data_IF_510173814308
#
_entry.id   IF_510173814308
#
_cell.length_a   1.000
_cell.length_b   1.000
_cell.length_c   1.000
_cell.angle_alpha   90.00
_cell.angle_beta   90.00
_cell.angle_gamma   90.00
#
_symmetry.space_group_name_H-M   'P 1'
#
loop_
_entity.id
_entity.type
_entity.pdbx_description
1 polymer ?
#
# COMPACT_ATOMS: atom_id res chain seq x y z
N UNK A 1 -16.14 23.15 -8.00
CA UNK A 1 -16.46 23.67 -6.73
C UNK A 1 -17.14 22.73 -5.76
N UNK A 2 -18.28 21.89 -6.36
CA UNK A 2 -18.96 20.79 -5.75
C UNK A 2 -18.41 19.26 -5.22
N UNK A 3 -16.78 19.24 -6.39
CA UNK A 3 -17.00 17.88 -5.75
C UNK A 3 -15.52 17.96 -4.85
N UNK A 4 -15.29 18.90 -4.29
CA UNK A 4 -14.29 18.90 -3.28
C UNK A 4 -14.85 18.64 -1.59
N UNK A 5 -15.81 18.65 -1.50
CA UNK A 5 -16.86 18.32 -0.41
C UNK A 5 -17.39 16.77 -0.54
N UNK A 6 -17.14 16.23 -1.79
CA UNK A 6 -17.88 14.83 -1.47
C UNK A 6 -16.98 13.29 -1.29
N UNK A 7 -15.53 14.30 -0.88
CA UNK A 7 -14.57 13.39 -0.66
C UNK A 7 -14.73 13.13 0.91
N UNK A 8 -14.80 14.36 1.66
CA UNK A 8 -14.75 14.18 3.39
C UNK A 8 -16.07 13.44 3.71
N UNK A 9 -17.31 13.21 2.97
CA UNK A 9 -18.58 13.34 3.18
C UNK A 9 -18.53 11.23 2.78
N UNK A 10 -17.63 11.07 1.39
CA UNK A 10 -17.77 9.72 1.11
C UNK A 10 -16.75 8.75 2.20
N UNK A 11 -15.99 9.35 2.92
CA UNK A 11 -15.07 9.00 3.97
C UNK A 11 -15.85 8.79 5.25
N UNK A 12 -16.53 10.00 5.47
CA UNK A 12 -16.93 9.93 6.63
C UNK A 12 -18.25 8.99 6.83
N UNK A 13 -19.07 8.60 5.47
CA UNK A 13 -20.08 7.50 4.98
C UNK A 13 -19.77 6.15 5.69
N UNK A 14 -18.19 6.23 4.63
CA UNK A 14 -17.60 4.64 5.09
C UNK A 14 -17.03 4.53 5.99
N UNK A 15 -16.81 5.85 7.40
CA UNK A 15 -15.78 5.00 8.49
C UNK A 15 -17.22 5.11 9.41
N UNK A 16 -18.96 5.59 9.30
CA UNK A 16 -19.70 5.27 9.99
C UNK A 16 -20.38 3.51 9.36
N UNK A 17 -20.27 2.70 8.32
CA UNK A 17 -20.55 1.72 8.34
C UNK A 17 -19.16 0.82 8.36
N UNK A 18 -17.75 1.36 8.62
CA UNK A 18 -17.07 -0.10 9.34
C UNK A 18 -17.25 0.14 10.80
N UNK A 19 -17.62 1.62 11.37
CA UNK A 19 -18.12 1.19 12.77
C UNK A 19 -19.50 0.11 13.35
N UNK A 20 -20.41 0.30 12.13
CA UNK A 20 -21.93 -0.47 12.11
C UNK A 20 -21.14 -1.96 11.80
N UNK A 21 -20.36 -2.16 10.97
CA UNK A 21 -19.93 -3.57 10.71
C UNK A 21 -19.09 -4.31 12.21
N UNK A 22 -18.29 -3.30 12.72
CA UNK A 22 -17.45 -3.65 14.16
C UNK A 22 -18.52 -4.27 14.86
N UNK A 23 -20.24 -3.65 14.74
CA UNK A 23 -21.28 -4.56 15.57
C UNK A 23 -21.58 -5.41 16.03
N UNK A 24 -21.37 -6.14 14.60
CA UNK A 24 -21.11 -8.08 14.20
C UNK A 24 -20.56 -8.98 15.44
N UNK A 25 -21.74 -9.05 16.12
CA UNK A 25 -21.45 -10.97 16.35
C UNK A 25 -20.67 -11.77 15.72
N UNK A 26 -19.40 -12.52 15.90
CA UNK A 26 -18.64 -13.28 15.10
C UNK A 26 -19.34 -14.73 14.90
N UNK A 27 -20.14 -14.81 13.57
CA UNK A 27 -20.26 -15.84 13.08
C UNK A 27 -19.78 -17.38 13.28
N UNK A 28 -19.09 -17.27 13.84
CA UNK A 28 -18.04 -18.51 14.02
C UNK A 28 -18.93 -18.92 15.57
N UNK A 29 -19.50 -19.92 15.34
CA UNK A 29 -19.73 -21.00 16.52
C UNK A 29 -18.42 -21.75 16.32
N UNK A 30 -18.31 -21.19 17.53
CA UNK A 30 -17.28 -23.02 18.34
C UNK A 30 -18.24 -24.36 18.23
N UNK A 31 -18.23 -24.87 17.25
CA UNK A 31 -19.03 -26.50 17.66
C UNK A 31 -18.09 -27.24 18.55
N UNK A 32 -17.78 -26.47 19.70
CA UNK A 32 -16.33 -27.40 20.68
C UNK A 32 -17.20 -28.80 20.99
N UNK A 33 -16.83 -29.35 19.72
CA UNK A 33 -16.86 -31.56 19.99
C UNK A 33 -15.57 -31.41 20.24
N UNK A 34 -14.94 -31.23 21.62
CA UNK A 34 -13.94 -32.28 21.93
C UNK A 34 -14.62 -33.26 22.59
N UNK A 35 -14.29 -34.31 22.13
CA UNK A 35 -15.05 -36.00 22.30
C UNK A 35 -14.46 -36.00 23.38
N UNK A 36 -15.55 -35.77 24.08
CA UNK A 36 -15.58 -36.42 26.53
C UNK A 36 -14.98 -37.73 26.14
N UNK A 37 -14.61 -38.35 26.90
CA UNK A 37 -14.96 -40.69 27.10
C UNK A 37 -16.06 -40.53 27.51
N UNK A 38 -16.85 -41.78 27.13
CA UNK A 38 -18.04 -42.68 27.22
C UNK A 38 -18.09 -42.75 28.58
N UNK A 39 -19.44 -41.94 28.94
CA UNK A 39 -19.81 -41.52 30.86
C UNK A 39 -21.22 -41.92 30.30
N UNK A 40 -21.87 -43.14 30.53
CA UNK A 40 -23.13 -43.72 30.23
C UNK A 40 -24.44 -42.41 30.68
N UNK A 41 -25.48 -42.55 29.54
CA UNK A 41 -26.26 -41.45 29.63
C UNK A 41 -27.02 -41.58 30.75
N UNK A 42 -27.80 -40.13 31.04
CA UNK A 42 -29.15 -40.09 32.09
C UNK A 42 -29.73 -39.34 30.89
N UNK A 43 -31.42 -39.60 30.32
CA UNK A 43 -32.07 -39.25 29.19
C UNK A 43 -32.95 -38.11 30.73
N UNK A 44 -32.66 -37.14 30.50
CA UNK A 44 -34.03 -36.24 30.99
C UNK A 44 -34.65 -35.33 29.99
N UNK A 45 -35.68 -35.94 29.19
CA UNK A 45 -36.79 -35.13 28.10
C UNK A 45 -37.46 -33.47 28.94
N UNK A 46 -37.63 -33.02 28.05
CA UNK A 46 -38.77 -32.31 28.27
C UNK A 46 -38.55 -31.08 28.92
N UNK A 47 -38.63 -29.72 27.69
CA UNK A 47 -40.02 -28.59 27.50
C UNK A 47 -39.80 -28.03 26.52
N UNK A 48 -40.57 -28.08 25.27
CA UNK A 48 -40.91 -27.49 23.92
C UNK A 48 -41.83 -26.61 24.09
N UNK A 49 -41.61 -25.45 24.54
CA UNK A 49 -42.96 -23.82 24.38
C UNK A 49 -42.37 -23.29 23.04
N UNK A 50 -43.32 -23.45 21.88
CA UNK A 50 -43.99 -22.27 21.53
C UNK A 50 -42.85 -21.16 20.56
N UNK A 51 -43.36 -21.40 19.24
CA UNK A 51 -43.06 -20.05 17.93
C UNK A 51 -43.87 -19.66 17.73
N UNK A 52 -43.72 -17.91 18.03
CA UNK A 52 -44.56 -17.78 16.92
C UNK A 52 -44.32 -15.93 17.25
N UNK A 53 -43.48 -15.40 15.95
CA UNK A 53 -43.71 -14.06 15.42
C UNK A 53 -42.25 -13.21 15.39
N UNK A 54 -41.55 -13.77 14.64
CA UNK A 54 -40.19 -13.12 14.58
C UNK A 54 -39.64 -13.52 12.80
N UNK A 55 -40.61 -14.45 12.31
CA UNK A 55 -40.52 -14.98 10.54
C UNK A 55 -40.53 -14.22 9.63
N UNK A 56 -41.04 -12.98 9.24
CA UNK A 56 -41.60 -11.97 8.28
C UNK A 56 -40.76 -10.83 7.98
N UNK A 57 -40.43 -10.03 9.14
CA UNK A 57 -39.41 -8.49 9.33
C UNK A 57 -38.15 -9.05 8.97
N UNK A 58 -37.43 -10.33 9.26
CA UNK A 58 -36.21 -10.47 8.84
C UNK A 58 -36.09 -10.73 7.66
N UNK A 59 -36.76 -11.59 6.61
CA UNK A 59 -36.69 -11.56 5.05
C UNK A 59 -36.59 -10.81 3.92
N UNK A 60 -37.01 -9.84 4.65
CA UNK A 60 -37.79 -8.60 3.65
C UNK A 60 -36.70 -7.53 4.12
N UNK A 61 -36.28 -7.36 5.71
CA UNK A 61 -35.01 -6.68 5.76
C UNK A 61 -33.53 -7.25 4.98
N UNK A 62 -33.54 -8.39 5.90
CA UNK A 62 -32.50 -9.15 4.68
C UNK A 62 -32.24 -8.85 3.30
N UNK A 63 -33.30 -8.85 2.79
CA UNK A 63 -33.25 -8.73 1.09
C UNK A 63 -33.10 -7.27 0.77
N UNK A 64 -33.38 -6.25 1.00
CA UNK A 64 -33.04 -4.88 0.95
C UNK A 64 -31.29 -4.39 1.18
N UNK A 65 -30.98 -4.87 2.48
CA UNK A 65 -29.98 -5.28 2.48
C UNK A 65 -28.79 -5.64 2.06
N UNK A 66 -29.32 -6.71 1.78
CA UNK A 66 -28.20 -7.41 0.41
C UNK A 66 -28.14 -6.84 -0.58
N UNK A 67 -29.75 -6.36 -0.86
CA UNK A 67 -29.83 -5.69 -2.71
C UNK A 67 -29.04 -4.56 -2.58
N UNK A 68 -29.25 -3.40 -1.09
CA UNK A 68 -28.42 -2.92 -1.24
C UNK A 68 -26.70 -2.62 -0.84
N UNK A 69 -25.99 -3.80 -0.38
CA UNK A 69 -24.60 -3.95 -0.37
C UNK A 69 -24.62 -4.66 -1.88
N UNK A 70 -25.04 -5.25 -2.77
CA UNK A 70 -24.98 -5.13 -4.13
C UNK A 70 -25.06 -4.18 -5.11
N UNK A 71 -26.24 -3.09 -4.79
CA UNK A 71 -25.69 -1.62 -5.24
C UNK A 71 -24.22 -1.05 -5.24
N UNK A 72 -24.00 -1.05 -3.78
CA UNK A 72 -22.70 -0.33 -3.48
C UNK A 72 -21.76 -1.31 -3.72
N UNK A 73 -21.42 -2.49 -4.16
CA UNK A 73 -20.26 -2.94 -4.44
C UNK A 73 -19.79 -3.08 -5.87
N UNK A 74 -21.62 -2.85 -6.73
CA UNK A 74 -21.39 -2.88 -8.27
C UNK A 74 -20.98 -0.90 -8.33
N UNK A 75 -21.21 -0.05 -7.57
CA UNK A 75 -21.35 1.09 -7.56
C UNK A 75 -19.75 1.36 -7.09
N UNK A 76 -19.09 0.86 -6.42
CA UNK A 76 -17.44 0.71 -5.95
C UNK A 76 -16.55 -0.01 -7.20
N UNK A 77 -17.19 -1.45 -7.52
CA UNK A 77 -16.66 -1.78 -8.94
C UNK A 77 -16.57 -0.75 -10.15
N UNK A 78 -17.77 0.07 -10.14
CA UNK A 78 -18.06 0.60 -11.18
C UNK A 78 -16.88 2.01 -11.18
N UNK A 79 -16.84 2.59 -9.92
CA UNK A 79 -16.09 3.89 -9.93
C UNK A 79 -14.36 3.43 -10.08
N UNK A 80 -14.26 2.37 -9.44
CA UNK A 80 -12.73 1.84 -9.44
C UNK A 80 -12.16 1.94 -10.58
N UNK A 81 -13.73 1.02 -11.53
CA UNK A 81 -13.13 0.92 -13.27
C UNK A 81 -13.21 2.21 -14.20
N UNK A 82 -14.12 2.93 -13.53
CA UNK A 82 -13.83 4.71 -14.57
C UNK A 82 -12.44 4.92 -14.10
N UNK A 83 -11.94 5.12 -12.69
CA UNK A 83 -10.66 5.49 -12.44
C UNK A 83 -9.60 4.62 -13.39
N UNK A 84 -9.56 3.59 -13.10
CA UNK A 84 -8.41 3.22 -14.42
C UNK A 84 -8.91 3.28 -15.83
N UNK A 85 -9.81 3.51 -16.39
CA UNK A 85 -10.11 3.55 -17.42
C UNK A 85 -10.11 5.44 -17.80
N UNK A 86 -9.87 5.96 -16.40
CA UNK A 86 -9.69 7.71 -16.77
C UNK A 86 -8.12 7.48 -16.51
N UNK A 87 -7.26 6.81 -15.89
CA UNK A 87 -6.24 6.79 -15.88
C UNK A 87 -5.25 6.59 -17.38
N UNK A 88 -6.15 5.50 -17.37
CA UNK A 88 -5.33 4.22 -18.57
C UNK A 88 -5.40 4.83 -20.09
N UNK A 89 -5.96 5.79 -20.54
CA UNK A 89 -5.64 6.23 -22.29
C UNK A 89 -5.64 7.79 -21.80
N UNK A 90 -5.23 8.27 -20.88
CA UNK A 90 -4.26 9.69 -20.33
C UNK A 90 -3.10 9.28 -20.92
N UNK A 91 -2.67 7.79 -20.31
CA UNK A 91 -1.26 7.48 -20.52
C UNK A 91 -1.03 7.21 -21.88
N UNK A 92 -1.90 6.64 -22.66
CA UNK A 92 -1.65 6.29 -24.20
C UNK A 92 -2.00 7.40 -25.32
N UNK A 93 -2.55 8.50 -24.95
CA UNK A 93 -2.47 9.79 -25.95
C UNK A 93 -1.36 10.59 -25.87
N UNK A 94 -0.78 10.89 -24.56
CA UNK A 94 0.47 11.08 -24.57
C UNK A 94 1.81 11.11 -25.43
N UNK A 95 1.62 9.44 -25.55
CA UNK A 95 2.85 9.14 -26.84
C UNK A 95 2.19 9.38 -27.98
N UNK A 96 1.07 10.11 -28.62
CA UNK A 96 0.65 10.17 -29.94
C UNK A 96 0.65 11.58 -30.32
N UNK A 97 0.70 12.66 -29.66
CA UNK A 97 0.94 13.79 -30.46
C UNK A 97 1.82 14.56 -29.48
N UNK A 98 3.17 14.90 -29.79
CA UNK A 98 3.82 15.78 -31.20
C UNK A 98 2.93 17.38 -30.94
N UNK A 99 3.96 17.43 -30.09
CA UNK A 99 4.26 19.59 -30.50
C UNK A 99 5.26 19.62 -29.32
N UNK A 100 6.88 19.67 -29.91
CA UNK A 100 7.92 19.30 -29.50
C UNK A 100 8.61 20.55 -29.00
N UNK A 101 7.91 21.27 -28.45
CA UNK A 101 8.50 22.54 -27.42
C UNK A 101 7.72 23.15 -26.50
N UNK A 102 6.89 22.99 -26.36
CA UNK A 102 6.54 22.67 -24.95
C UNK A 102 6.49 21.42 -23.97
N UNK A 103 6.38 20.02 -24.80
CA UNK A 103 6.90 18.94 -24.12
C UNK A 103 8.25 19.17 -23.33
N UNK A 104 9.56 19.99 -23.73
CA UNK A 104 10.51 19.82 -23.21
C UNK A 104 10.33 20.41 -21.58
N UNK A 105 10.12 21.99 -21.50
CA UNK A 105 9.70 22.44 -20.45
C UNK A 105 8.57 21.59 -19.51
N UNK A 106 7.53 20.75 -19.89
CA UNK A 106 6.82 19.69 -19.33
C UNK A 106 7.26 18.79 -18.25
N UNK A 107 8.27 18.25 -19.58
CA UNK A 107 9.45 17.04 -19.07
C UNK A 107 10.49 17.78 -18.14
N UNK A 108 10.72 18.69 -17.99
CA UNK A 108 11.71 19.53 -16.90
C UNK A 108 10.67 19.80 -15.86
N UNK A 109 9.83 20.62 -16.39
CA UNK A 109 9.01 20.75 -14.13
C UNK A 109 8.23 18.88 -14.08
N UNK A 110 8.10 18.01 -14.97
CA UNK A 110 7.80 16.86 -14.50
C UNK A 110 9.02 15.96 -13.66
N UNK A 111 9.85 16.05 -14.56
CA UNK A 111 11.24 16.05 -14.21
C UNK A 111 12.01 16.17 -12.59
N UNK A 112 11.33 17.57 -12.54
CA UNK A 112 12.06 18.01 -11.17
C UNK A 112 10.70 18.08 -10.14
N UNK A 113 9.78 17.94 -10.51
CA UNK A 113 8.97 17.24 -9.21
C UNK A 113 9.16 16.04 -8.84
N UNK A 114 9.37 15.35 -10.24
CA UNK A 114 9.94 13.83 -9.74
C UNK A 114 11.12 13.66 -9.21
N UNK A 115 11.99 14.57 -9.11
CA UNK A 115 13.26 14.71 -8.12
C UNK A 115 12.96 14.76 -6.78
N UNK A 116 12.56 16.10 -6.55
CA UNK A 116 12.02 16.56 -5.53
C UNK A 116 10.87 15.98 -4.83
N UNK A 117 10.25 14.91 -5.25
CA UNK A 117 9.53 13.50 -4.59
C UNK A 117 10.57 12.32 -4.03
N UNK A 118 11.74 12.15 -4.75
CA UNK A 118 12.53 11.43 -4.72
C UNK A 118 13.32 12.01 -3.71
N UNK A 119 14.00 12.93 -3.73
CA UNK A 119 14.41 13.34 -2.71
C UNK A 119 14.01 13.47 -1.55
N UNK A 120 13.04 14.06 -1.12
CA UNK A 120 11.85 13.94 -0.48
C UNK A 120 11.94 12.57 0.64
N UNK A 121 11.83 11.66 -0.12
CA UNK A 121 11.91 9.94 0.28
C UNK A 121 12.88 9.90 0.59
N UNK A 122 14.21 10.03 -0.14
CA UNK A 122 15.56 9.86 0.33
C UNK A 122 15.80 10.31 1.80
N UNK A 123 15.57 11.58 1.85
CA UNK A 123 15.77 12.40 3.26
C UNK A 123 14.91 11.60 3.78
N UNK A 124 13.91 11.18 4.20
CA UNK A 124 12.83 10.58 4.94
C UNK A 124 13.56 9.11 4.90
N UNK A 125 13.57 8.24 4.38
CA UNK A 125 14.46 7.40 4.54
C UNK A 125 15.75 7.35 5.49
N UNK A 126 17.05 8.11 5.22
CA UNK A 126 17.71 8.69 5.88
C UNK A 126 17.75 8.81 7.29
N UNK A 127 16.48 9.45 7.46
CA UNK A 127 16.25 9.91 8.81
C UNK A 127 16.14 8.57 9.70
N UNK A 128 14.84 8.20 8.77
CA UNK A 128 14.78 6.58 9.57
C UNK A 128 15.50 6.06 10.15
N UNK A 129 16.24 5.64 9.08
CA UNK A 129 17.84 5.00 9.04
C UNK A 129 18.54 5.35 10.11
N UNK A 130 18.63 6.82 10.19
CA UNK A 130 19.79 7.31 11.25
C UNK A 130 19.05 7.42 12.59
N UNK A 131 17.58 7.77 12.52
CA UNK A 131 17.48 7.65 13.96
C UNK A 131 17.23 6.24 14.78
N UNK A 132 17.63 5.46 13.69
CA UNK A 132 17.61 3.56 14.21
C UNK A 132 16.45 3.26 15.35
N UNK A 133 15.18 2.88 14.50
CA UNK A 133 14.24 2.27 15.96
C UNK A 133 15.18 0.61 16.56
N UNK A 134 14.47 0.58 17.65
CA UNK A 134 14.42 -0.74 18.28
C UNK A 134 14.34 -1.87 17.37
N UNK A 135 15.35 -2.65 16.63
CA UNK A 135 15.39 -3.77 15.94
C UNK A 135 16.80 -4.26 15.65
N UNK A 136 16.81 -5.62 14.45
CA UNK A 136 18.04 -6.29 14.33
C UNK A 136 18.64 -4.82 12.78
N UNK A 137 19.60 -4.63 12.58
CA UNK A 137 20.30 -3.77 11.72
C UNK A 137 19.66 -4.17 9.69
N UNK A 138 19.44 -5.25 9.83
CA UNK A 138 18.91 -5.75 8.39
C UNK A 138 17.62 -5.14 8.28
N UNK A 139 16.59 -4.52 9.15
CA UNK A 139 15.17 -4.24 8.64
C UNK A 139 15.76 -2.81 8.63
N UNK A 140 16.35 -2.47 9.37
CA UNK A 140 16.72 -0.53 9.36
C UNK A 140 16.81 -0.62 7.46
N UNK A 141 17.94 -1.19 7.11
CA UNK A 141 17.91 -1.00 5.52
C UNK A 141 17.32 -1.77 5.08
N UNK A 142 16.31 -2.37 5.19
CA UNK A 142 14.85 -3.05 4.44
C UNK A 142 14.66 -1.91 4.21
N UNK A 143 14.16 -1.17 5.42
CA UNK A 143 13.35 -0.51 5.61
C UNK A 143 13.44 1.04 4.57
N UNK A 144 14.56 1.24 4.61
CA UNK A 144 15.48 2.39 3.83
C UNK A 144 15.22 2.33 2.24
N UNK A 145 15.55 1.20 2.34
CA UNK A 145 15.45 0.96 0.75
C UNK A 145 13.98 1.28 -0.02
N UNK A 146 12.86 0.24 0.98
CA UNK A 146 11.55 0.56 0.47
C UNK A 146 10.95 1.63 0.64
N UNK A 147 11.07 2.52 1.11
CA UNK A 147 10.95 3.91 1.47
C UNK A 147 11.15 4.65 0.07
N UNK A 148 12.52 4.47 -0.18
CA UNK A 148 13.59 4.33 -1.84
C UNK A 148 12.60 4.32 -2.97
N UNK A 149 12.37 2.93 -2.86
CA UNK A 149 11.45 2.42 -3.73
C UNK A 149 10.27 3.20 -4.01
N UNK A 150 9.45 2.94 -2.95
CA UNK A 150 8.07 3.96 -2.89
C UNK A 150 7.91 5.62 -3.51
N UNK A 151 9.33 6.19 -3.32
CA UNK A 151 9.56 7.54 -3.10
C UNK A 151 9.49 7.68 -5.20
N UNK A 152 10.52 6.71 -5.19
CA UNK A 152 10.64 6.14 -6.76
C UNK A 152 9.53 6.08 -7.52
N UNK A 153 8.24 5.36 -7.54
CA UNK A 153 6.97 5.00 -7.84
C UNK A 153 6.23 6.21 -7.45
N UNK A 154 6.28 7.43 -6.28
CA UNK A 154 5.37 8.35 -6.27
C UNK A 154 6.24 9.70 -7.10
N UNK A 155 7.57 9.39 -8.03
CA UNK A 155 7.97 10.58 -8.66
C UNK A 155 6.92 11.00 -10.01
N UNK A 156 6.28 9.74 -10.32
CA UNK A 156 5.17 10.21 -11.39
C UNK A 156 6.19 9.14 -12.69
N UNK A 157 7.43 9.16 -12.87
CA UNK A 157 8.35 8.74 -13.71
C UNK A 157 7.32 7.16 -13.71
N UNK A 158 6.60 6.46 -15.46
CA UNK A 158 6.56 5.26 -15.58
C UNK A 158 7.34 4.14 -15.56
N UNK A 159 6.95 3.17 -14.86
CA UNK A 159 7.37 2.07 -14.38
C UNK A 159 6.49 1.30 -15.69
N UNK A 160 8.00 0.41 -16.52
CA UNK A 160 7.25 -0.57 -17.62
C UNK A 160 6.59 -2.14 -16.87
N UNK A 161 5.19 -2.16 -17.10
CA UNK A 161 4.83 -3.70 -16.92
C UNK A 161 6.00 -5.06 -16.35
N UNK A 162 6.25 -5.38 -16.64
CA UNK A 162 7.66 -6.15 -16.53
C UNK A 162 8.88 -5.85 -15.91
N UNK A 163 9.39 -4.48 -15.58
CA UNK A 163 10.23 -3.89 -14.67
C UNK A 163 9.68 -3.78 -13.31
N UNK A 164 11.01 -4.67 -12.15
CA UNK A 164 10.84 -4.45 -10.99
C UNK A 164 10.51 -3.38 -10.11
N UNK A 165 10.03 -3.20 -8.86
CA UNK A 165 9.98 -1.88 -8.47
C UNK A 165 11.98 -1.47 -8.36
N UNK A 166 12.82 -2.42 -7.69
CA UNK A 166 14.18 -2.14 -7.65
C UNK A 166 14.96 -1.67 -9.10
N UNK A 167 14.45 -2.28 -9.99
CA UNK A 167 15.21 -1.97 -11.53
C UNK A 167 14.79 -0.83 -11.76
N UNK A 168 13.35 -0.40 -11.25
CA UNK A 168 12.81 0.72 -11.62
C UNK A 168 13.15 2.10 -10.85
N UNK A 169 13.94 2.00 -9.33
CA UNK A 169 14.16 2.80 -8.97
C UNK A 169 15.52 2.71 -9.33
N UNK A 170 16.51 1.92 -9.62
CA UNK A 170 18.15 1.90 -9.86
C UNK A 170 17.70 2.92 -11.62
N UNK A 171 16.93 2.27 -12.38
CA UNK A 171 17.10 2.78 -13.28
C UNK A 171 16.90 4.63 -13.46
N UNK A 172 16.30 4.92 -12.45
CA UNK A 172 15.73 6.54 -11.92
C UNK A 172 16.53 6.98 -11.19
N UNK A 173 17.04 6.47 -10.62
CA UNK A 173 18.48 7.29 -9.80
C UNK A 173 19.82 7.21 -11.08
N UNK A 174 19.85 6.40 -11.62
CA UNK A 174 20.63 6.47 -13.46
C UNK A 174 20.40 7.68 -13.81
N UNK A 175 19.17 7.89 -14.09
CA UNK A 175 18.18 8.88 -14.63
C UNK A 175 18.94 10.31 -14.24
N UNK A 176 18.70 10.70 -12.74
CA UNK A 176 18.83 11.28 -12.04
C UNK A 176 20.46 11.59 -11.74
N UNK A 177 21.30 10.84 -12.53
CA UNK A 177 22.51 11.58 -12.76
C UNK A 177 23.45 11.26 -11.04
N UNK A 178 22.50 10.40 -10.21
CA UNK A 178 22.83 9.98 -8.72
C UNK A 178 24.22 9.34 -8.86
N UNK A 179 25.22 9.43 -7.57
CA UNK A 179 26.40 8.11 -7.51
C UNK A 179 26.02 6.71 -7.43
N UNK A 180 26.69 6.15 -8.73
CA UNK A 180 26.38 5.03 -8.91
C UNK A 180 26.79 4.25 -7.98
N UNK A 181 28.11 4.40 -7.54
CA UNK A 181 28.51 3.71 -6.34
C UNK A 181 27.54 3.54 -5.41
N UNK A 182 26.93 5.08 -4.97
CA UNK A 182 26.57 4.39 -3.84
C UNK A 182 25.07 4.17 -3.83
N UNK A 183 24.52 4.02 -5.47
CA UNK A 183 23.19 3.32 -5.49
C UNK A 183 23.46 1.62 -5.44
N UNK A 184 24.64 1.59 -5.91
CA UNK A 184 25.16 0.17 -6.12
C UNK A 184 25.16 -0.90 -4.40
N UNK A 185 25.87 0.47 -3.97
CA UNK A 185 26.07 -0.19 -2.29
C UNK A 185 24.75 -0.43 -1.28
N UNK A 186 23.80 0.86 -1.68
CA UNK A 186 23.10 0.43 -0.85
C UNK A 186 21.88 -0.46 -1.77
N UNK A 187 22.10 -0.84 -2.70
CA UNK A 187 21.19 -1.93 -3.42
C UNK A 187 21.75 -3.49 -3.27
N UNK A 188 22.98 -3.39 -2.69
CA UNK A 188 23.80 -4.43 -2.36
C UNK A 188 23.19 -4.85 -0.92
N UNK A 189 23.75 -3.87 0.01
CA UNK A 189 23.11 -3.94 1.65
C UNK A 189 21.66 -4.39 1.58
N UNK A 190 20.32 -4.01 0.91
CA UNK A 190 19.16 -4.40 0.30
C UNK A 190 19.52 -5.44 0.39
N UNK A 191 19.65 -6.16 -1.28
CA UNK A 191 19.89 -7.53 -1.28
C UNK A 191 20.22 -8.79 -0.62
N UNK A 192 21.55 -8.09 0.33
CA UNK A 192 21.92 -9.25 1.56
C UNK A 192 21.40 -8.88 2.88
N UNK A 193 20.34 -8.12 3.40
CA UNK A 193 19.74 -7.89 4.16
C UNK A 193 18.18 -8.82 4.08
N UNK A 194 17.85 -9.04 2.95
CA UNK A 194 16.17 -9.23 2.45
C UNK A 194 16.85 -11.09 2.43
N UNK A 195 17.56 -11.13 1.40
CA UNK A 195 18.04 -12.53 0.96
C UNK A 195 19.42 -13.54 1.30
N UNK A 196 20.16 -12.68 2.60
CA UNK A 196 21.14 -13.05 3.21
C UNK A 196 20.76 -13.97 4.50
N UNK A 197 21.70 -14.62 4.51
CA UNK A 197 21.77 -15.77 6.55
C UNK A 197 21.47 -14.77 7.00
N UNK A 198 20.40 -15.01 8.26
CA UNK A 198 20.17 -14.28 9.69
C UNK A 198 21.60 -13.72 10.34
N UNK A 199 21.83 -12.27 10.76
CA UNK A 199 22.75 -11.48 11.40
C UNK A 199 24.21 -11.09 10.52
N UNK A 200 24.05 -11.22 9.21
CA UNK A 200 24.96 -11.16 7.72
C UNK A 200 25.27 -9.43 8.39
N UNK A 201 23.74 -9.03 8.41
CA UNK A 201 23.77 -7.32 8.08
C UNK A 201 24.36 -6.33 9.67
N UNK A 202 25.42 -5.91 9.61
CA UNK A 202 26.21 -5.14 11.20
C UNK A 202 25.06 -4.24 11.06
N UNK A 203 25.27 -3.43 12.50
CA UNK A 203 25.43 -1.92 12.70
C UNK A 203 26.21 -1.14 11.33
N UNK A 204 27.71 -1.76 11.73
CA UNK A 204 28.55 -0.89 10.62
C UNK A 204 27.92 -1.33 9.14
N UNK A 205 27.09 -1.86 8.57
CA UNK A 205 26.26 -2.07 7.33
C UNK A 205 25.37 -0.83 7.23
N UNK A 206 24.53 -0.89 8.13
CA UNK A 206 23.31 -0.36 8.52
C UNK A 206 24.15 1.57 8.15
N UNK A 207 25.15 1.53 8.97
CA UNK A 207 26.05 3.00 8.65
C UNK A 207 26.40 2.94 7.58
N UNK A 208 26.77 2.44 7.16
CA UNK A 208 27.19 2.33 5.39
C UNK A 208 26.04 2.66 4.36
N UNK A 209 25.12 2.24 4.69
CA UNK A 209 23.58 2.42 3.71
C UNK A 209 23.36 3.89 4.11
N UNK A 210 23.54 4.19 5.58
CA UNK A 210 23.24 5.46 6.13
C UNK A 210 23.80 6.75 5.12
N UNK A 211 25.09 6.39 4.77
CA UNK A 211 26.48 6.79 3.99
C UNK A 211 25.93 7.01 2.66
N UNK A 212 25.74 5.75 2.16
CA UNK A 212 25.64 5.42 0.28
C UNK A 212 24.59 6.57 0.28
N UNK A 213 23.13 6.67 1.09
CA UNK A 213 21.97 7.07 1.12
C UNK A 213 22.29 8.65 1.31
N UNK A 214 23.21 9.13 2.07
CA UNK A 214 23.80 10.67 2.28
C UNK A 214 23.92 11.49 0.53
N UNK A 215 24.97 10.40 0.21
CA UNK A 215 25.17 10.69 -1.01
C UNK A 215 24.13 10.60 -2.11
N UNK A 216 23.45 9.90 -1.98
CA UNK A 216 22.54 10.06 -2.85
C UNK A 216 21.52 11.26 -2.46
N UNK A 217 21.32 11.31 -1.69
CA UNK A 217 20.52 12.66 -1.15
C UNK A 217 21.19 14.00 -1.79
N UNK A 218 22.40 14.23 -1.40
CA UNK A 218 23.38 15.28 -1.91
C UNK A 218 23.63 15.49 -3.52
N UNK A 219 23.23 14.20 -4.13
CA UNK A 219 23.06 14.33 -5.75
C UNK A 219 22.16 14.82 -6.23
N UNK A 220 20.67 14.27 -5.81
CA UNK A 220 19.68 14.65 -6.05
C UNK A 220 19.08 16.10 -5.27
N UNK A 221 20.00 17.12 -4.15
CA UNK A 221 19.70 17.75 -4.10
C UNK A 221 20.67 19.11 -4.88
N UNK A 222 21.37 18.30 -5.62
CA UNK A 222 22.30 19.86 -6.86
C UNK A 222 20.99 20.10 -7.64
N UNK A 223 21.72 21.54 -7.68
CA UNK A 223 20.45 22.11 -9.04
C UNK A 223 20.97 22.30 -10.79
#
# INVERSE_FOLDING_TARGET
MRTRWLVPLLAGAALVLVALAARGNSPIVYDGTLQAPDVPAAETAAAAEDSAAEGVVGVVGGSLVALLVVVLCVLVVLSLGAVVLMLGPHRKRVRAEASSVVAAAADDEDGRLGTEVLLTGARKALAELRGRPTGPPSDAVVAAWLNLEQAAASSGAPRRDHETPTEFTGALLTRYEVDTAAAATLRGLYQRARFGAPDQVTTRDAEAAADALERVVACLDRP
#
